data_IF_463993384428
#
_entry.id   IF_463993384428
#
_cell.length_a   1.000
_cell.length_b   1.000
_cell.length_c   1.000
_cell.angle_alpha   90.00
_cell.angle_beta   90.00
_cell.angle_gamma   90.00
#
_symmetry.space_group_name_H-M   'P 1'
#
loop_
_entity.id
_entity.type
_entity.pdbx_description
1 polymer ?
#
# COMPACT_ATOMS: atom_id res chain seq x y z
N UNK A 1 -18.62 -12.55 18.59
CA UNK A 1 -17.72 -12.52 17.08
C UNK A 1 -17.45 -13.90 16.47
N UNK A 2 -18.17 -14.23 15.46
CA UNK A 2 -18.28 -15.56 14.86
C UNK A 2 -16.71 -16.16 14.53
N UNK A 3 -16.27 -16.92 14.79
CA UNK A 3 -14.97 -16.97 14.51
C UNK A 3 -13.95 -17.75 13.03
N UNK A 4 -15.52 -17.61 12.40
CA UNK A 4 -15.38 -18.34 10.85
C UNK A 4 -15.52 -17.25 9.75
N UNK A 5 -15.50 -15.99 10.01
CA UNK A 5 -15.54 -14.55 9.20
C UNK A 5 -14.19 -14.24 8.84
N UNK A 6 -13.23 -14.83 9.49
CA UNK A 6 -12.01 -13.79 9.43
C UNK A 6 -11.09 -14.75 8.57
N UNK A 7 -11.82 -15.91 8.02
CA UNK A 7 -10.91 -16.93 7.11
C UNK A 7 -10.54 -16.80 6.13
N UNK A 8 -11.17 -16.29 5.16
CA UNK A 8 -10.96 -15.94 4.09
C UNK A 8 -9.92 -15.30 3.06
N UNK A 9 -9.84 -13.96 4.11
CA UNK A 9 -9.29 -12.62 3.86
C UNK A 9 -7.88 -12.85 4.05
N UNK A 10 -7.97 -13.56 5.40
CA UNK A 10 -6.48 -13.24 6.22
C UNK A 10 -5.64 -14.55 4.93
N UNK A 11 -6.71 -15.53 4.33
CA UNK A 11 -5.94 -16.97 3.48
C UNK A 11 -5.24 -16.52 2.01
N UNK A 12 -5.90 -15.01 1.32
CA UNK A 12 -5.50 -14.44 0.20
C UNK A 12 -4.05 -13.77 0.89
N UNK A 13 -3.69 -12.89 2.12
CA UNK A 13 -2.80 -12.21 2.93
C UNK A 13 -2.15 -13.41 2.30
N UNK A 14 -1.97 -14.22 3.39
CA UNK A 14 -0.67 -15.65 3.45
C UNK A 14 -0.27 -15.60 2.30
N UNK A 15 -1.56 -16.21 1.35
CA UNK A 15 -1.16 -16.33 -0.02
C UNK A 15 -0.02 -15.71 -0.85
N UNK A 16 -0.36 -14.16 -0.61
CA UNK A 16 0.80 -13.66 -1.35
C UNK A 16 1.96 -13.66 -0.36
N UNK A 17 1.71 -13.58 1.34
CA UNK A 17 3.05 -13.33 1.66
C UNK A 17 3.74 -14.59 1.43
N UNK A 18 3.32 -16.10 1.45
CA UNK A 18 3.89 -17.07 0.71
C UNK A 18 4.67 -17.09 -0.77
N UNK A 19 3.93 -16.77 -1.30
CA UNK A 19 4.30 -16.79 -2.72
C UNK A 19 4.97 -16.06 -3.38
N UNK A 20 5.35 -14.84 -2.61
CA UNK A 20 6.04 -13.81 -3.01
C UNK A 20 7.40 -13.40 -1.92
N UNK A 21 7.06 -14.62 -1.28
CA UNK A 21 8.41 -14.23 0.29
C UNK A 21 8.28 -13.57 1.02
N UNK A 22 7.23 -12.95 1.27
CA UNK A 22 7.47 -11.17 1.84
C UNK A 22 8.13 -11.26 3.26
N UNK A 23 7.44 -12.34 4.05
CA UNK A 23 7.81 -12.38 5.49
C UNK A 23 8.59 -13.50 6.10
N UNK A 24 9.74 -13.21 6.22
CA UNK A 24 10.45 -14.80 7.20
C UNK A 24 10.80 -14.26 8.76
N UNK A 25 11.11 -15.52 9.25
CA UNK A 25 11.06 -15.54 10.95
C UNK A 25 12.43 -14.36 11.52
N UNK A 26 12.03 -14.16 12.03
CA UNK A 26 12.57 -12.58 12.81
C UNK A 26 12.51 -11.55 11.86
N UNK A 27 11.81 -10.77 11.02
CA UNK A 27 11.62 -10.07 10.57
C UNK A 27 11.54 -8.67 10.79
N UNK A 28 12.38 -7.54 11.11
CA UNK A 28 11.35 -6.91 11.79
C UNK A 28 10.50 -5.45 10.55
N UNK A 29 9.36 -5.35 10.71
CA UNK A 29 8.48 -4.60 9.51
C UNK A 29 8.31 -3.35 9.94
N UNK A 30 8.62 -2.27 9.01
CA UNK A 30 7.50 -0.80 8.80
C UNK A 30 6.64 -1.14 7.98
N UNK A 31 5.54 -0.81 9.01
CA UNK A 31 4.09 -0.71 7.91
C UNK A 31 3.93 0.76 7.97
N UNK A 32 3.88 1.34 6.33
CA UNK A 32 4.12 2.24 5.95
C UNK A 32 2.18 3.01 6.12
N UNK A 33 1.98 4.08 7.37
CA UNK A 33 0.59 4.59 7.60
C UNK A 33 0.78 5.81 6.71
N UNK A 34 0.02 5.72 5.65
CA UNK A 34 -0.68 6.87 5.44
C UNK A 34 -1.43 7.97 6.10
N UNK A 35 -2.17 6.68 6.76
CA UNK A 35 -4.06 7.85 7.64
C UNK A 35 -4.87 6.85 6.60
N UNK A 36 -4.46 6.54 5.36
CA UNK A 36 -5.96 6.14 4.65
C UNK A 36 -6.46 5.35 4.84
N UNK A 37 -7.65 4.33 4.45
CA UNK A 37 -8.23 3.27 5.41
C UNK A 37 -7.27 2.05 5.03
N UNK A 38 -6.51 1.65 3.74
CA UNK A 38 -6.10 0.25 3.15
C UNK A 38 -4.53 0.70 4.20
N UNK A 39 -3.67 1.53 4.60
CA UNK A 39 -2.89 1.47 5.26
C UNK A 39 -2.96 1.06 6.90
N UNK A 40 -4.06 1.45 7.08
CA UNK A 40 -5.09 1.07 8.56
C UNK A 40 -5.47 -0.34 8.77
N UNK A 41 -6.04 -0.99 7.36
CA UNK A 41 -6.07 -2.39 7.06
C UNK A 41 -5.14 -3.07 7.07
N UNK A 42 -3.98 -2.92 6.37
CA UNK A 42 -2.91 -3.48 6.31
C UNK A 42 -2.37 -3.91 7.75
N UNK A 43 -2.27 -2.33 8.73
CA UNK A 43 -1.20 -2.35 10.06
C UNK A 43 -2.18 -3.73 10.78
N UNK A 44 -3.64 -3.72 11.06
CA UNK A 44 -4.31 -4.48 11.90
C UNK A 44 -4.27 -5.60 11.37
N UNK A 45 -4.49 -6.37 9.71
CA UNK A 45 -4.13 -7.30 9.35
C UNK A 45 -2.34 -8.22 9.76
N UNK A 46 -2.01 -7.39 9.44
CA UNK A 46 -0.34 -7.74 10.40
C UNK A 46 0.16 -8.29 11.74
N UNK A 47 -0.97 -7.34 12.27
CA UNK A 47 -1.17 -7.77 14.03
C UNK A 47 -1.76 -8.96 13.94
N UNK A 48 -3.05 -9.13 13.12
CA UNK A 48 -3.61 -10.21 13.33
C UNK A 48 -3.15 -11.47 12.99
N UNK A 49 -2.07 -11.14 12.18
CA UNK A 49 -0.89 -12.35 11.72
C UNK A 49 -0.12 -12.72 12.39
N UNK A 50 0.24 -11.48 13.17
CA UNK A 50 1.48 -11.86 14.32
C UNK A 50 1.20 -12.53 15.49
N UNK A 51 -0.08 -12.53 15.91
CA UNK A 51 -0.92 -13.12 17.06
C UNK A 51 -1.58 -14.38 16.97
N UNK A 52 -1.77 -14.62 15.75
CA UNK A 52 -2.89 -16.14 15.61
C UNK A 52 -2.26 -16.70 14.54
N UNK A 53 -0.75 -16.33 14.05
CA UNK A 53 -0.38 -17.11 13.27
C UNK A 53 0.98 -17.78 13.36
N UNK A 54 1.73 -18.77 12.33
CA UNK A 54 3.47 -19.26 13.06
C UNK A 54 4.26 -18.29 13.03
N UNK A 55 4.03 -16.76 12.28
CA UNK A 55 4.93 -16.11 11.73
C UNK A 55 5.47 -15.34 12.85
N UNK A 56 6.52 -15.74 12.99
CA UNK A 56 7.60 -15.00 13.92
C UNK A 56 8.15 -13.66 13.15
N UNK A 57 7.70 -12.65 13.51
CA UNK A 57 7.73 -11.46 13.14
C UNK A 57 7.51 -9.85 14.08
N UNK A 58 8.23 -8.92 13.76
CA UNK A 58 7.79 -7.97 14.82
C UNK A 58 7.61 -6.57 13.82
N UNK A 59 6.41 -5.76 14.16
CA UNK A 59 5.86 -4.48 13.43
C UNK A 59 6.23 -3.39 14.43
N UNK A 60 6.59 -2.24 13.45
CA UNK A 60 6.70 -0.90 13.73
C UNK A 60 6.21 -0.03 12.29
N UNK A 61 4.63 0.92 13.10
CA UNK A 61 3.80 1.59 12.28
C UNK A 61 5.12 2.96 11.79
N UNK A 62 5.19 3.34 11.25
CA UNK A 62 5.80 4.67 10.36
C UNK A 62 4.92 5.64 9.59
N UNK A 63 4.78 6.74 10.08
CA UNK A 63 4.06 7.93 9.62
C UNK A 63 5.12 8.94 8.41
N UNK A 64 4.90 9.14 7.04
CA UNK A 64 5.94 10.21 6.97
C UNK A 64 4.77 11.67 6.93
N UNK A 65 5.04 12.62 7.46
CA UNK A 65 4.59 13.96 7.34
C UNK A 65 5.04 14.52 6.46
N UNK A 66 4.69 14.75 5.42
CA UNK A 66 4.57 15.33 4.40
C UNK A 66 4.48 17.19 4.23
N UNK A 67 4.37 17.68 5.30
CA UNK A 67 4.30 19.13 5.64
C UNK A 67 2.70 19.55 5.42
N UNK A 68 2.16 18.37 5.50
CA UNK A 68 0.77 19.73 5.04
C UNK A 68 0.17 19.96 6.17
N UNK A 69 -0.34 21.08 5.84
CA UNK A 69 -1.36 21.54 7.45
C UNK A 69 -2.63 20.60 7.82
N UNK A 70 -3.00 20.89 8.99
CA UNK A 70 -4.15 20.31 9.64
C UNK A 70 -4.33 18.97 9.46
N UNK A 71 -3.81 17.82 9.74
CA UNK A 71 -3.65 16.63 9.88
C UNK A 71 -3.65 16.05 11.25
N UNK A 72 -5.19 15.04 11.00
CA UNK A 72 -5.56 14.82 12.65
C UNK A 72 -5.38 13.49 12.28
N UNK A 73 -3.96 13.11 13.49
CA UNK A 73 -3.33 11.76 13.56
C UNK A 73 -3.37 11.16 14.30
N UNK A 74 -4.66 11.59 15.33
CA UNK A 74 -5.55 11.06 16.49
C UNK A 74 -5.56 9.70 16.82
N UNK A 75 -6.13 9.28 15.61
CA UNK A 75 -7.14 8.03 15.58
C UNK A 75 -5.63 7.11 15.09
N UNK A 76 -4.62 7.31 13.98
CA UNK A 76 -3.87 6.68 13.93
C UNK A 76 -2.53 6.47 15.29
N UNK A 77 -2.67 6.89 16.28
CA UNK A 77 -2.04 7.05 17.19
C UNK A 77 -2.86 6.12 18.22
N UNK A 78 -4.31 6.27 18.50
CA UNK A 78 -5.01 5.79 19.32
C UNK A 78 -4.95 4.20 18.67
N UNK A 79 -5.12 3.89 17.34
CA UNK A 79 -4.92 2.65 16.42
C UNK A 79 -3.45 2.31 16.88
N UNK A 80 -2.43 2.23 16.90
CA UNK A 80 -0.96 1.90 16.95
C UNK A 80 -0.96 1.73 18.73
N UNK A 81 -1.62 2.59 19.59
CA UNK A 81 -1.47 2.48 21.06
C UNK A 81 -2.27 1.26 21.13
N UNK A 82 -3.57 0.86 21.05
CA UNK A 82 -4.66 -0.44 21.16
C UNK A 82 -3.98 -1.53 20.73
N UNK A 83 -2.75 -1.48 19.57
CA UNK A 83 -2.64 -2.21 19.05
C UNK A 83 -1.23 -3.19 19.72
N UNK A 84 -0.18 -2.29 20.61
CA UNK A 84 0.53 -1.93 21.06
C UNK A 84 2.01 -2.01 20.13
N UNK A 85 1.58 -1.36 18.77
CA UNK A 85 2.64 -1.27 17.84
C UNK A 85 3.26 -0.19 17.83
N UNK A 86 4.36 -0.14 18.32
CA UNK A 86 5.09 1.48 17.94
C UNK A 86 4.65 1.93 16.90
N UNK A 87 4.62 3.95 17.29
CA UNK A 87 4.49 4.16 15.93
C UNK A 87 5.79 5.66 16.00
N UNK A 88 6.35 5.71 15.23
CA UNK A 88 7.01 6.66 14.59
C UNK A 88 6.49 8.17 13.20
N UNK A 89 6.43 8.77 13.92
CA UNK A 89 6.46 10.55 12.99
C UNK A 89 7.76 10.66 12.37
N UNK A 90 7.57 11.00 11.15
CA UNK A 90 9.01 11.12 9.92
C UNK A 90 8.56 12.32 9.41
N UNK A 91 9.29 13.98 10.11
CA UNK A 91 9.28 15.06 9.46
C UNK A 91 9.97 15.08 8.32
N UNK A 92 8.85 15.57 7.17
CA UNK A 92 9.65 16.04 5.98
C UNK A 92 9.64 17.32 5.01
N UNK A 93 10.24 18.00 3.94
CA UNK A 93 9.77 19.19 3.47
C UNK A 93 9.61 18.29 2.26
N UNK A 94 8.66 17.34 1.55
CA UNK A 94 7.95 17.38 0.83
C UNK A 94 6.82 17.74 -0.48
N UNK A 95 6.04 18.69 1.08
CA UNK A 95 5.11 19.69 0.67
C UNK A 95 5.51 20.80 -0.42
N UNK A 96 6.71 21.01 0.84
CA UNK A 96 8.06 22.40 0.05
C UNK A 96 8.51 21.88 -1.48
N UNK A 97 8.74 20.97 -1.35
CA UNK A 97 9.35 20.26 -3.21
C UNK A 97 8.33 20.04 -3.72
N UNK A 98 7.19 19.99 -3.38
CA UNK A 98 5.96 19.70 -4.83
C UNK A 98 5.41 21.62 -5.01
N UNK A 99 5.70 22.24 -3.92
CA UNK A 99 4.55 23.73 -3.79
C UNK A 99 5.52 24.71 -3.76
N UNK A 100 7.23 24.47 -4.43
CA UNK A 100 7.74 25.74 -4.21
C UNK A 100 7.48 27.07 -4.49
N UNK A 101 7.25 27.97 -3.91
CA UNK A 101 7.02 29.31 -3.43
C UNK A 101 5.64 29.11 -4.23
N UNK A 102 5.25 28.23 -3.69
CA UNK A 102 3.50 28.09 -3.75
C UNK A 102 3.22 27.52 -5.06
N UNK A 103 3.92 27.62 -5.46
CA UNK A 103 3.58 27.21 -7.13
C UNK A 103 3.82 25.30 -7.62
N UNK A 104 2.71 24.88 -7.87
CA UNK A 104 2.66 23.63 -8.16
C UNK A 104 3.68 23.00 -9.24
N UNK A 105 4.65 22.41 -9.24
CA UNK A 105 5.61 21.66 -9.75
C UNK A 105 4.79 20.40 -11.05
N UNK A 106 5.14 20.22 -12.12
CA UNK A 106 4.81 19.17 -13.08
C UNK A 106 4.93 17.77 -12.19
N UNK A 107 3.70 16.56 -12.73
CA UNK A 107 3.70 15.78 -11.74
C UNK A 107 3.92 15.42 -10.52
N UNK A 108 3.18 16.56 -9.61
CA UNK A 108 3.75 16.64 -8.17
C UNK A 108 3.60 15.03 -7.81
N UNK A 109 2.95 14.40 -8.14
CA UNK A 109 2.27 12.92 -7.40
C UNK A 109 3.37 12.04 -7.37
N UNK A 110 4.32 12.13 -8.65
CA UNK A 110 5.51 11.47 -9.05
C UNK A 110 6.55 11.71 -8.36
N UNK A 111 6.64 13.20 -7.74
CA UNK A 111 7.82 13.33 -7.06
C UNK A 111 7.62 13.29 -5.67
N UNK A 112 6.10 13.16 -5.34
CA UNK A 112 5.89 13.20 -3.55
C UNK A 112 5.99 11.63 -3.46
N UNK A 113 5.30 10.90 -4.67
CA UNK A 113 5.52 8.95 -4.02
C UNK A 113 6.92 8.80 -4.22
N UNK A 114 7.65 9.14 -4.65
CA UNK A 114 9.02 9.23 -4.81
C UNK A 114 10.10 9.57 -3.38
N UNK A 115 9.83 10.90 -3.51
CA UNK A 115 10.29 11.20 -2.01
C UNK A 115 9.80 10.84 -0.50
N UNK A 116 8.46 10.34 -0.57
CA UNK A 116 7.63 9.68 0.82
C UNK A 116 8.76 8.18 1.01
N UNK A 117 8.81 7.58 -0.80
CA UNK A 117 9.60 6.24 -0.36
C UNK A 117 10.86 6.31 -0.34
N UNK A 118 12.01 7.10 -0.55
CA UNK A 118 12.84 7.48 0.14
C UNK A 118 12.96 8.12 1.38
N UNK A 119 12.12 8.47 1.98
CA UNK A 119 11.95 8.62 3.35
C UNK A 119 11.65 7.53 3.74
N UNK A 120 10.78 6.46 3.88
CA UNK A 120 10.71 5.27 3.91
C UNK A 120 11.80 4.55 4.23
N UNK A 121 12.45 4.27 3.40
CA UNK A 121 13.61 3.06 2.95
C UNK A 121 15.13 4.32 3.83
N UNK A 122 14.93 5.32 3.90
CA UNK A 122 16.00 5.65 4.83
C UNK A 122 15.35 5.29 6.72
N UNK A 123 13.85 5.80 7.16
CA UNK A 123 13.64 5.33 8.52
C UNK A 123 13.75 3.82 8.76
N UNK A 124 13.79 2.80 7.42
CA UNK A 124 13.59 1.62 7.99
C UNK A 124 15.17 1.30 8.57
N UNK A 125 16.28 1.44 7.30
CA UNK A 125 17.80 1.64 7.36
C UNK A 125 17.69 1.83 8.56
N UNK A 126 17.63 2.98 9.29
CA UNK A 126 18.24 3.86 10.39
C UNK A 126 17.48 2.63 11.80
N UNK A 127 16.30 2.47 11.65
CA UNK A 127 15.71 1.28 12.69
C UNK A 127 15.89 0.08 12.62
N UNK A 128 16.28 -0.50 11.76
CA UNK A 128 17.06 -2.03 11.10
C UNK A 128 15.53 -2.70 10.85
N UNK A 129 14.63 -2.22 10.24
CA UNK A 129 13.41 -2.61 9.65
C UNK A 129 14.08 -3.17 7.99
N UNK A 130 13.69 -4.63 7.97
CA UNK A 130 14.56 -5.24 6.35
C UNK A 130 13.17 -5.38 5.49
N UNK A 131 12.14 -4.93 5.92
CA UNK A 131 10.92 -5.09 5.07
C UNK A 131 9.79 -3.57 5.64
N UNK A 132 9.42 -2.97 4.65
CA UNK A 132 8.82 -2.27 4.26
C UNK A 132 7.30 -2.44 3.77
N UNK A 133 6.04 -2.98 4.34
CA UNK A 133 4.76 -3.22 4.06
C UNK A 133 3.89 -1.93 3.85
N UNK A 134 3.42 -2.28 2.54
CA UNK A 134 2.86 -0.96 1.89
C UNK A 134 1.44 -1.49 1.28
N UNK A 135 -0.05 -0.83 1.76
CA UNK A 135 -0.96 -1.41 1.65
C UNK A 135 -2.03 -1.43 0.43
N UNK A 136 -1.21 -1.67 -0.67
CA UNK A 136 -1.44 -1.71 -2.12
C UNK A 136 -2.44 -2.84 -2.08
N UNK A 137 -3.39 -2.99 -2.68
CA UNK A 137 -4.80 -3.95 -3.03
C UNK A 137 -4.47 -4.54 -4.59
N UNK A 138 -5.47 -5.20 -4.65
CA UNK A 138 -5.66 -6.07 -6.42
C UNK A 138 -6.46 -4.86 -7.22
N UNK A 139 -7.11 -3.48 -7.13
CA UNK A 139 -7.53 -2.57 -7.57
C UNK A 139 -6.53 -1.51 -8.20
N UNK A 140 -5.41 -1.23 -6.89
CA UNK A 140 -4.56 -0.35 -7.31
C UNK A 140 -3.52 -0.93 -8.49
N UNK A 141 -3.67 -2.71 -8.28
CA UNK A 141 -2.82 -2.79 -9.52
C UNK A 141 -3.24 -2.89 -10.86
N UNK A 142 -4.52 -3.14 -10.78
CA UNK A 142 -5.86 -2.78 -12.23
C UNK A 142 -5.26 -1.26 -12.35
N UNK A 143 -5.51 -0.24 -11.66
CA UNK A 143 -5.32 1.36 -11.47
C UNK A 143 -4.13 1.36 -12.28
N UNK A 144 -2.99 0.92 -11.56
CA UNK A 144 -1.61 1.46 -12.34
C UNK A 144 -1.19 0.48 -13.66
N UNK A 145 -1.92 -0.49 -13.81
CA UNK A 145 -2.15 -1.06 -15.41
C UNK A 145 -2.27 -0.22 -16.41
N UNK A 146 -3.83 0.39 -15.98
CA UNK A 146 -4.44 0.90 -17.10
C UNK A 146 -3.55 2.01 -16.98
N UNK A 147 -3.45 3.04 -15.75
CA UNK A 147 -2.75 4.18 -16.09
C UNK A 147 -1.55 4.23 -17.10
N UNK A 148 -0.57 3.14 -16.89
CA UNK A 148 0.29 2.82 -18.04
C UNK A 148 -0.04 2.41 -18.79
N UNK A 149 -1.05 1.68 -19.45
CA UNK A 149 -1.31 1.29 -20.74
C UNK A 149 -1.96 2.37 -21.40
N UNK A 150 -2.90 3.49 -20.94
CA UNK A 150 -3.29 4.21 -21.66
C UNK A 150 -2.62 5.57 -21.68
N UNK A 151 -1.68 6.48 -20.75
CA UNK A 151 -0.98 6.97 -20.58
C UNK A 151 0.41 7.15 -21.09
N UNK A 152 0.98 5.93 -20.26
CA UNK A 152 2.39 5.33 -20.65
C UNK A 152 2.88 5.23 -21.87
N UNK A 153 1.74 4.14 -22.52
CA UNK A 153 2.00 3.32 -23.54
C UNK A 153 2.83 2.10 -23.09
N UNK A 154 2.98 1.88 -21.79
CA UNK A 154 3.50 0.75 -21.11
C UNK A 154 2.73 -0.35 -20.28
N UNK A 155 3.01 -1.76 -20.63
CA UNK A 155 3.01 -2.72 -19.97
C UNK A 155 3.50 -2.75 -18.73
N UNK A 156 3.09 -2.08 -17.45
CA UNK A 156 4.12 -1.86 -16.25
C UNK A 156 3.02 -1.96 -15.41
N UNK A 157 3.43 -2.37 -14.11
CA UNK A 157 2.58 -2.74 -12.78
C UNK A 157 3.64 -2.85 -11.52
N UNK A 158 3.66 -2.33 -10.44
CA UNK A 158 4.40 -2.63 -9.38
C UNK A 158 4.72 -3.80 -9.02
N UNK A 159 5.30 -4.43 -8.69
CA UNK A 159 5.68 -6.04 -8.14
C UNK A 159 5.29 -5.98 -6.48
N UNK A 160 4.98 -7.11 -6.14
CA UNK A 160 3.97 -7.72 -4.66
C UNK A 160 5.50 -7.61 -4.11
N UNK A 161 6.64 -7.85 -4.54
CA UNK A 161 7.75 -7.44 -3.70
C UNK A 161 9.29 -6.53 -4.46
N UNK A 162 9.51 -6.05 -4.25
CA UNK A 162 10.58 -5.22 -4.70
C UNK A 162 11.81 -5.42 -3.47
N UNK A 163 12.80 -5.78 -3.88
CA UNK A 163 13.97 -6.04 -3.22
C UNK A 163 15.08 -4.61 -4.11
N UNK A 164 15.41 -4.02 -2.40
CA UNK A 164 16.34 -2.78 -2.77
C UNK A 164 17.98 -3.64 -2.00
N UNK A 165 18.42 -3.93 -3.08
CA UNK A 165 19.83 -4.92 -2.89
C UNK A 165 20.87 -4.17 -2.15
N UNK A 166 21.16 -3.13 -2.46
CA UNK A 166 22.31 -1.85 -2.26
C UNK A 166 21.78 -1.66 -0.64
N UNK A 167 20.48 -2.02 -0.15
CA UNK A 167 19.93 -1.45 1.67
C UNK A 167 19.81 -2.76 2.01
N UNK A 168 19.53 -3.69 1.56
CA UNK A 168 19.28 -4.91 2.26
C UNK A 168 17.63 -4.69 2.61
N UNK A 169 17.05 -3.56 2.10
CA UNK A 169 15.68 -3.57 2.52
C UNK A 169 14.43 -4.12 1.34
N UNK A 170 13.82 -4.63 1.81
CA UNK A 170 12.48 -5.37 0.53
C UNK A 170 10.80 -4.36 0.94
N UNK A 171 10.47 -3.92 -0.09
CA UNK A 171 9.34 -3.49 -0.20
C UNK A 171 7.94 -4.59 -0.35
N UNK A 172 7.30 -4.73 0.13
CA UNK A 172 6.15 -5.81 0.20
C UNK A 172 4.76 -5.41 0.54
N UNK A 173 3.43 -6.22 -0.34
CA UNK A 173 2.83 -5.71 -0.61
C UNK A 173 1.49 -6.81 -0.19
N UNK A 174 1.35 -7.43 1.31
CA UNK A 174 0.54 -8.31 1.19
C UNK A 174 -0.81 -8.17 1.21
N UNK A 175 -1.53 -7.35 0.54
CA UNK A 175 -3.05 -7.25 0.30
C UNK A 175 -3.00 -7.29 -1.37
N UNK A 176 -1.90 -7.61 -1.96
CA UNK A 176 -2.18 -7.26 -3.34
C UNK A 176 -3.21 -8.49 -4.27
N UNK A 177 -3.67 -9.23 -3.20
CA UNK A 177 -4.81 -10.37 -3.41
C UNK A 177 -6.35 -10.00 -3.00
N UNK A 178 -6.15 -8.83 -2.05
CA UNK A 178 -7.95 -8.25 -1.77
C UNK A 178 -8.21 -7.40 -2.67
N UNK A 179 -9.21 -7.05 -2.69
CA UNK A 179 -10.43 -6.39 -3.42
C UNK A 179 -10.40 -5.41 -2.32
N UNK A 180 -10.70 -4.08 -2.94
CA UNK A 180 -11.11 -2.60 -2.13
C UNK A 180 -11.91 -2.58 -1.45
N UNK A 181 -13.14 -3.21 -2.04
CA UNK A 181 -13.99 -3.62 -1.19
C UNK A 181 -14.02 -4.14 0.10
N UNK A 182 -13.14 -5.76 0.16
CA UNK A 182 -13.06 -6.16 1.50
C UNK A 182 -12.09 -5.40 2.24
N UNK A 183 -11.35 -4.30 2.10
CA UNK A 183 -10.35 -3.32 2.43
C UNK A 183 -11.71 -2.43 3.50
N UNK A 184 -12.52 -2.27 2.20
CA UNK A 184 -13.86 -0.55 2.95
C UNK A 184 -14.81 -2.05 4.01
N UNK A 185 -14.91 -3.11 3.80
CA UNK A 185 -15.72 -3.97 4.84
C UNK A 185 -14.57 -4.38 6.21
N UNK A 186 -13.05 -4.44 5.73
CA UNK A 186 -12.83 -4.70 7.42
C UNK A 186 -12.48 -3.32 8.37
N UNK A 187 -11.97 -2.08 7.31
CA UNK A 187 -12.55 -0.53 7.92
C UNK A 187 -13.56 -0.62 9.03
N UNK A 188 -14.81 -0.59 8.08
CA UNK A 188 -15.88 -0.54 8.11
C UNK A 188 -16.10 -1.25 10.12
N UNK A 189 -16.27 -2.85 9.55
CA UNK A 189 -16.32 -3.71 11.19
C UNK A 189 -15.37 -2.83 12.10
N UNK A 190 -13.66 -2.92 11.75
CA UNK A 190 -13.27 -2.65 13.01
C UNK A 190 -13.22 -0.97 13.15
N UNK A 191 -14.08 -0.15 12.79
CA UNK A 191 -14.56 1.15 13.21
C UNK A 191 -13.17 2.03 12.84
N UNK A 192 -12.80 1.87 12.05
CA UNK A 192 -11.45 2.69 11.86
C UNK A 192 -11.77 4.15 10.97
N UNK A 193 -10.80 4.78 11.40
CA UNK A 193 -11.77 6.37 10.92
C UNK A 193 -10.06 6.79 10.19
N UNK A 194 -10.00 6.62 8.73
CA UNK A 194 -9.20 6.84 7.84
C UNK A 194 -8.51 8.82 8.34
N UNK A 195 -8.04 9.14 8.12
CA UNK A 195 -7.29 10.73 8.10
C UNK A 195 -7.93 11.56 7.16
N UNK A 196 -8.30 12.43 7.46
CA UNK A 196 -8.71 13.75 6.19
C UNK A 196 -7.30 13.98 5.04
N UNK A 197 -7.66 13.52 4.09
CA UNK A 197 -6.70 13.79 3.00
C UNK A 197 -6.63 15.51 3.00
N UNK A 198 -5.14 15.91 3.45
CA UNK A 198 -5.16 17.70 3.09
C UNK A 198 -4.20 17.73 2.29
N UNK A 199 -4.24 17.13 1.02
CA UNK A 199 -3.13 17.05 -0.28
C UNK A 199 -4.12 18.33 -1.11
N UNK A 200 -3.69 19.43 -1.41
CA UNK A 200 -4.58 20.40 -1.92
C UNK A 200 -4.77 19.73 -3.71
N UNK A 201 -4.09 19.06 -3.96
CA UNK A 201 -4.42 17.66 -5.15
C UNK A 201 -5.05 16.59 -5.11
N UNK A 202 -5.78 16.33 -4.04
CA UNK A 202 -6.25 15.35 -3.82
C UNK A 202 -7.67 15.43 -4.17
N UNK A 203 -8.32 13.58 -5.30
CA UNK A 203 -9.06 13.85 -6.22
C UNK A 203 -9.37 14.30 -7.60
N UNK A 204 -8.26 14.99 -7.84
CA UNK A 204 -7.89 15.77 -9.32
C UNK A 204 -6.73 15.59 -9.96
N UNK A 205 -7.08 13.85 -10.45
CA UNK A 205 -5.61 12.76 -10.49
C UNK A 205 -6.14 11.77 -11.77
N UNK A 206 -6.03 12.08 -13.01
CA UNK A 206 -5.98 10.98 -13.50
C UNK A 206 -6.31 9.56 -13.58
N UNK A 207 -5.07 9.44 -11.69
CA UNK A 207 -5.86 7.53 -10.90
C UNK A 207 -7.63 7.83 -11.05
N UNK A 208 -8.12 8.86 -10.36
CA UNK A 208 -9.41 8.78 -10.30
C UNK A 208 -10.28 8.34 -11.03
N UNK A 209 -9.35 9.06 -12.60
CA UNK A 209 -10.58 8.86 -13.79
C UNK A 209 -10.37 7.53 -14.42
N UNK A 210 -9.00 6.64 -13.83
CA UNK A 210 -8.85 5.44 -14.30
C UNK A 210 -9.50 4.84 -13.19
N UNK A 211 -9.90 4.78 -12.32
CA UNK A 211 -10.38 4.11 -11.30
C UNK A 211 -12.01 4.38 -11.64
N UNK A 212 -13.07 5.39 -12.09
CA UNK A 212 -13.73 5.05 -12.56
C UNK A 212 -14.29 4.27 -13.62
N UNK A 213 -13.48 4.82 -14.72
CA UNK A 213 -13.60 3.49 -15.75
C UNK A 213 -13.60 2.48 -15.68
N UNK A 214 -12.18 1.84 -14.27
CA UNK A 214 -12.33 0.71 -14.34
C UNK A 214 -13.61 -0.23 -13.19
N UNK A 215 -14.51 0.75 -12.60
CA UNK A 215 -15.29 0.39 -11.68
C UNK A 215 -16.92 0.39 -12.77
N UNK A 216 -17.11 0.72 -14.09
CA UNK A 216 -17.95 0.73 -15.24
C UNK A 216 -17.30 -0.50 -15.85
N UNK A 217 -16.40 -0.99 -16.23
CA UNK A 217 -15.70 -2.33 -16.42
C UNK A 217 -15.94 -3.58 -15.64
N UNK A 218 -15.85 -3.44 -14.40
CA UNK A 218 -16.29 -4.10 -13.44
C UNK A 218 -17.76 -4.63 -13.59
N UNK A 219 -18.38 -3.81 -13.80
CA UNK A 219 -20.31 -4.07 -13.94
C UNK A 219 -20.20 -5.21 -14.30
N UNK A 220 -19.53 -5.16 -15.73
CA UNK A 220 -19.85 -5.81 -17.19
C UNK A 220 -18.67 -7.13 -16.88
N UNK A 221 -17.53 -6.92 -16.31
CA UNK A 221 -16.96 -8.28 -15.90
C UNK A 221 -16.48 -8.26 -14.43
N UNK A 222 -17.47 -8.80 -13.36
CA UNK A 222 -16.84 -9.27 -12.04
C UNK A 222 -15.37 -9.62 -11.72
N UNK A 223 -15.16 -10.04 -12.71
CA UNK A 223 -13.70 -10.96 -12.24
C UNK A 223 -12.18 -10.14 -12.84
N UNK A 224 -12.50 -9.39 -13.36
CA UNK A 224 -11.54 -7.88 -13.56
C UNK A 224 -10.74 -8.24 -13.15
N UNK A 225 -10.28 -7.93 -12.13
CA UNK A 225 -9.40 -7.87 -10.81
C UNK A 225 -8.76 -9.27 -10.85
N UNK A 226 -9.09 -9.92 -10.83
CA UNK A 226 -8.57 -11.88 -10.51
C UNK A 226 -8.17 -12.20 -12.14
N UNK A 227 -8.82 -11.63 -13.16
CA UNK A 227 -8.09 -11.81 -14.30
C UNK A 227 -6.93 -11.01 -14.52
N UNK A 228 -6.63 -9.85 -14.00
CA UNK A 228 -5.85 -9.21 -14.37
C UNK A 228 -4.25 -9.47 -13.58
N UNK A 229 -4.61 -10.25 -12.43
CA UNK A 229 -3.90 -10.53 -11.39
C UNK A 229 -3.16 -12.07 -12.34
N UNK A 230 -4.20 -12.54 -12.39
CA UNK A 230 -3.62 -13.53 -12.79
C UNK A 230 -2.71 -13.55 -14.48
N UNK A 231 -3.02 -12.58 -15.54
CA UNK A 231 -2.47 -12.45 -16.12
C UNK A 231 -1.35 -12.40 -16.42
N UNK A 232 -0.57 -11.10 -15.26
CA UNK A 232 0.62 -10.90 -14.69
C UNK A 232 1.17 -11.51 -14.06
N UNK A 233 0.99 -12.50 -13.06
CA UNK A 233 1.66 -13.75 -12.75
C UNK A 233 1.91 -15.04 -13.95
N UNK A 234 1.54 -15.15 -14.96
CA UNK A 234 1.75 -15.53 -16.01
C UNK A 234 2.01 -15.82 -17.51
N UNK A 235 2.17 -14.43 -17.24
CA UNK A 235 2.55 -13.58 -18.65
C UNK A 235 4.27 -14.00 -18.94
N UNK A 236 4.76 -14.67 -20.12
CA UNK A 236 5.77 -15.37 -20.83
C UNK A 236 6.59 -14.39 -21.65
N UNK A 237 7.37 -14.23 -21.68
CA UNK A 237 8.64 -13.03 -22.56
C UNK A 237 7.94 -13.54 -24.35
N UNK A 238 7.37 -14.93 -24.23
CA UNK A 238 6.74 -14.83 -25.58
C UNK A 238 5.19 -14.29 -25.80
N UNK A 239 4.87 -14.24 -24.80
CA UNK A 239 3.06 -13.25 -25.04
C UNK A 239 3.74 -11.61 -25.82
N UNK A 240 5.14 -11.18 -25.91
CA UNK A 240 5.06 -9.81 -25.84
C UNK A 240 6.05 -9.67 -27.09
N UNK A 241 5.56 -9.27 -27.83
CA UNK A 241 6.68 -8.70 -29.33
C UNK A 241 7.95 -8.19 -28.84
N UNK A 242 8.53 -8.59 -28.11
CA UNK A 242 10.49 -8.81 -27.96
C UNK A 242 10.99 -8.83 -28.95
N UNK A 243 11.59 -8.77 -29.57
CA UNK A 243 12.68 -9.50 -30.60
C UNK A 243 13.70 -8.64 -30.16
#
# INVERSE_FOLDING_TARGET
MQKNDHKWFLSKVKQAIRQYNMIEPGDRIAVALSGGKDSLVLLWILQQLQNYSHLDFTIHAVHIDCGWPDQDIEFMSKLCSNLSIPLAFEKSCIAQAIFPDGKLIDNPCALCSRLRRGALLQWAEKNGCRKIALGHHADDVAETLFLNLLHGGRYEVFAPRIDYEDRGISIIRPLVYLDEQTCIRIAEREQMTPMKNTCPIDHQTTRQEIKELLNTIRMQYPDLNRNILHSLEHAEPEDFWNH
#
